data_IF_609801631082
#
_entry.id   IF_609801631082
#
_cell.length_a   1.000
_cell.length_b   1.000
_cell.length_c   1.000
_cell.angle_alpha   90.00
_cell.angle_beta   90.00
_cell.angle_gamma   90.00
#
_symmetry.space_group_name_H-M   'P 1'
#
loop_
_entity.id
_entity.type
_entity.pdbx_description
1 polymer ?
#
# COMPACT_ATOMS: atom_id res chain seq x y z
N UNK A 1 24.01 -0.71 -3.39
CA UNK A 1 23.69 -0.81 -2.88
C UNK A 1 22.69 -1.58 -2.65
N UNK A 2 22.02 -1.32 -1.95
CA UNK A 2 21.59 -1.72 -1.87
C UNK A 2 20.50 -1.51 -2.04
N UNK A 3 19.61 -2.31 -1.74
CA UNK A 3 18.77 -2.23 -2.62
C UNK A 3 17.36 -2.60 -2.39
N UNK A 4 16.79 -2.76 -1.71
CA UNK A 4 16.16 -2.92 -1.17
C UNK A 4 15.45 -2.99 -0.90
N UNK A 5 14.42 -2.38 -0.57
CA UNK A 5 13.53 -2.08 0.23
C UNK A 5 12.47 -3.05 -0.42
N UNK A 6 12.48 -3.66 -0.90
CA UNK A 6 11.21 -4.54 -1.75
C UNK A 6 11.09 -5.57 -0.38
N UNK A 7 11.82 -6.00 0.40
CA UNK A 7 12.01 -6.68 1.39
C UNK A 7 11.54 -6.13 2.84
N UNK A 8 11.38 -5.01 2.65
CA UNK A 8 11.11 -4.27 4.10
C UNK A 8 9.69 -3.59 4.21
N UNK A 9 8.66 -4.25 3.57
CA UNK A 9 7.48 -3.92 3.67
C UNK A 9 6.52 -4.81 5.17
N UNK A 10 5.99 -4.15 5.58
CA UNK A 10 5.33 -5.21 6.86
C UNK A 10 3.81 -4.94 6.86
N UNK A 11 3.00 -5.80 6.55
CA UNK A 11 1.91 -5.73 6.56
C UNK A 11 1.21 -5.48 7.94
N UNK A 12 -0.56 -4.55 7.23
CA UNK A 12 -0.81 -3.58 8.69
C UNK A 12 -2.16 -3.98 8.06
N UNK A 13 -2.98 -3.76 9.22
CA UNK A 13 -4.23 -3.64 8.82
C UNK A 13 -5.02 -2.55 8.82
N UNK A 14 -6.22 -2.57 7.88
CA UNK A 14 -7.06 -1.37 7.35
C UNK A 14 -6.93 0.03 8.43
N UNK A 15 -7.56 -0.38 9.35
CA UNK A 15 -7.70 0.70 10.52
C UNK A 15 -6.52 0.95 10.99
N UNK A 16 -5.32 0.40 10.83
CA UNK A 16 -3.82 0.90 11.28
C UNK A 16 -3.99 1.46 10.17
N UNK A 17 -4.06 1.35 9.33
CA UNK A 17 -3.94 2.22 8.24
C UNK A 17 -3.64 3.30 7.67
N UNK A 18 -5.61 3.33 8.12
CA UNK A 18 -5.91 4.70 7.88
C UNK A 18 -5.64 5.69 9.03
N UNK A 19 -5.64 5.20 10.31
CA UNK A 19 -4.66 6.19 11.10
C UNK A 19 -3.27 7.03 10.68
N UNK A 20 -3.02 5.83 10.64
CA UNK A 20 -1.44 6.17 9.92
C UNK A 20 -1.21 7.21 8.75
N UNK A 21 -2.16 7.16 7.85
CA UNK A 21 -2.52 7.84 6.52
C UNK A 21 -2.43 9.09 6.99
N UNK A 22 -3.74 9.38 7.72
CA UNK A 22 -4.05 10.97 8.75
C UNK A 22 -2.86 11.25 9.75
N UNK A 23 -1.81 10.49 10.13
CA UNK A 23 -0.89 11.13 10.88
C UNK A 23 0.49 11.68 9.38
N UNK A 24 0.50 11.73 8.54
CA UNK A 24 1.09 12.03 7.79
C UNK A 24 1.89 11.04 7.03
N UNK A 25 1.74 9.69 7.10
CA UNK A 25 2.82 8.82 6.67
C UNK A 25 2.26 7.82 5.65
N UNK A 26 3.37 7.62 4.71
CA UNK A 26 3.05 6.88 3.69
C UNK A 26 2.85 5.51 3.79
N UNK A 27 1.42 4.87 2.77
CA UNK A 27 0.53 3.63 3.01
C UNK A 27 1.37 3.07 1.64
N UNK A 28 1.21 1.88 1.73
CA UNK A 28 1.45 1.48 0.23
C UNK A 28 0.74 0.13 0.41
N UNK A 29 -0.35 0.21 -1.04
CA UNK A 29 -1.31 -1.05 -1.39
C UNK A 29 -0.86 -1.30 -2.40
N UNK A 30 -1.38 -2.88 -2.32
CA UNK A 30 -1.53 -4.13 -3.32
C UNK A 30 -2.59 -4.61 -3.44
N UNK A 31 -3.20 -5.39 -4.52
CA UNK A 31 -4.20 -5.81 -4.97
C UNK A 31 -4.10 -7.01 -3.33
N UNK A 32 -5.41 -7.55 -3.40
CA UNK A 32 -5.45 -8.73 -2.50
C UNK A 32 -4.59 -9.77 -3.22
N UNK A 33 -4.44 -10.23 -4.35
CA UNK A 33 -3.41 -11.28 -4.66
C UNK A 33 -1.98 -10.57 -4.66
N UNK A 34 -1.58 -9.65 -4.48
CA UNK A 34 -0.32 -9.28 -4.86
C UNK A 34 0.20 -8.97 -3.39
N UNK A 35 1.45 -9.58 -2.83
CA UNK A 35 1.87 -9.51 -1.79
C UNK A 35 3.05 -8.11 -1.91
N UNK A 36 3.28 -7.16 -1.21
CA UNK A 36 4.56 -6.29 -1.29
C UNK A 36 5.72 -6.89 -1.64
N UNK A 37 6.16 -7.87 -0.73
CA UNK A 37 7.67 -8.52 -0.70
C UNK A 37 7.79 -9.70 -1.65
N UNK A 38 6.76 -9.45 -2.78
CA UNK A 38 7.03 -10.49 -3.54
C UNK A 38 7.99 -9.78 -4.74
N UNK A 39 9.40 -10.54 -4.66
CA UNK A 39 10.13 -9.50 -5.70
C UNK A 39 9.98 -10.21 -7.38
N UNK A 40 9.51 -11.06 -7.46
CA UNK A 40 8.96 -11.41 -8.84
C UNK A 40 8.07 -10.95 -9.63
N UNK A 41 7.12 -10.11 -9.04
CA UNK A 41 5.92 -9.40 -9.28
C UNK A 41 6.36 -8.26 -9.92
N UNK A 42 5.87 -8.16 -11.33
CA UNK A 42 5.82 -6.47 -11.93
C UNK A 42 5.31 -5.91 -11.48
N UNK A 43 3.96 -6.10 -10.59
CA UNK A 43 3.25 -4.85 -9.43
C UNK A 43 3.98 -4.47 -8.69
N UNK A 44 4.39 -3.34 -8.80
CA UNK A 44 4.75 -2.20 -7.28
C UNK A 44 3.56 -1.65 -6.37
N UNK A 45 4.24 -2.17 -5.08
CA UNK A 45 3.09 -1.36 -4.25
C UNK A 45 3.07 -0.17 -4.76
N UNK A 46 1.61 0.57 -4.44
CA UNK A 46 1.15 1.71 -4.34
C UNK A 46 0.98 2.52 -3.73
N UNK A 47 1.96 3.90 -3.43
CA UNK A 47 2.21 4.59 -2.09
C UNK A 47 0.74 5.59 -2.26
N UNK A 48 0.83 5.64 -1.43
CA UNK A 48 -0.44 7.02 -0.62
C UNK A 48 0.14 8.00 0.58
N UNK A 49 -0.26 9.02 0.27
CA UNK A 49 -0.44 9.78 1.40
C UNK A 49 -1.52 10.63 1.45
N UNK A 50 -1.80 11.85 2.81
CA UNK A 50 -2.55 12.84 2.97
C UNK A 50 -2.08 13.79 1.91
N UNK A 51 -1.47 14.31 1.20
CA UNK A 51 -0.80 15.24 0.77
C UNK A 51 -1.55 15.47 -0.32
N UNK A 52 -1.99 14.64 -1.35
CA UNK A 52 -3.07 14.51 -2.14
C UNK A 52 -4.10 15.65 -1.97
N UNK A 53 -4.57 15.25 -0.43
CA UNK A 53 -6.13 15.93 -0.27
C UNK A 53 -6.75 15.15 -0.34
N UNK A 54 -6.97 14.23 -1.07
CA UNK A 54 -8.29 12.92 -0.98
C UNK A 54 -8.23 11.96 0.07
N UNK A 55 -9.41 11.82 0.69
CA UNK A 55 -9.95 10.75 1.84
C UNK A 55 -9.25 9.47 1.62
N UNK A 56 -8.82 8.41 2.34
CA UNK A 56 -8.14 7.90 2.64
C UNK A 56 -9.26 6.53 2.23
N UNK A 57 -10.65 6.65 2.60
CA UNK A 57 -11.64 5.71 2.03
C UNK A 57 -11.84 5.81 0.37
N UNK A 58 -11.83 6.99 0.39
CA UNK A 58 -11.68 7.21 -1.22
C UNK A 58 -10.97 6.54 -2.22
N UNK A 59 -9.70 6.70 -1.83
CA UNK A 59 -8.34 6.05 -2.71
C UNK A 59 -8.46 4.60 -2.52
N UNK A 60 -8.59 4.49 -1.56
CA UNK A 60 -8.81 2.84 -1.63
C UNK A 60 -9.85 2.15 -2.32
N UNK A 61 -10.69 2.75 -2.32
CA UNK A 61 -12.19 2.50 -3.18
C UNK A 61 -11.91 2.32 -4.57
N UNK A 62 -10.98 3.45 -4.84
CA UNK A 62 -10.98 3.84 -6.76
C UNK A 62 -9.88 2.63 -6.90
N UNK A 63 -8.80 2.08 -5.58
CA UNK A 63 -7.66 1.49 -6.02
C UNK A 63 -8.49 -0.11 -6.00
N UNK A 64 -9.77 0.07 -5.29
CA UNK A 64 -10.45 -1.84 -5.51
C UNK A 64 -10.97 -1.93 -6.84
N UNK A 65 -11.48 -0.91 -7.08
CA UNK A 65 -12.31 -1.05 -8.18
C UNK A 65 -11.74 -0.93 -9.72
N UNK A 66 -10.33 -0.52 -9.84
CA UNK A 66 -9.42 -0.79 -10.73
C UNK A 66 -9.25 -2.12 -10.26
N UNK A 67 -8.38 -2.75 -9.35
CA UNK A 67 -8.09 -3.85 -9.23
C UNK A 67 -9.15 -5.34 -9.76
N UNK A 68 -10.62 -4.98 -9.43
CA UNK A 68 -11.85 -5.67 -9.59
C UNK A 68 -12.22 -5.88 -11.22
N UNK A 69 -11.58 -4.54 -12.12
CA UNK A 69 -11.67 -4.27 -13.47
C UNK A 69 -11.20 -5.19 -14.07
N UNK A 70 -9.76 -5.65 -13.65
CA UNK A 70 -8.46 -6.49 -14.21
C UNK A 70 -8.48 -7.20 -13.36
N UNK A 71 -9.29 -8.03 -12.32
CA UNK A 71 -9.59 -9.14 -11.96
C UNK A 71 -7.86 -9.62 -10.83
N UNK A 72 -7.63 -8.43 -10.59
CA UNK A 72 -6.09 -8.46 -9.54
C UNK A 72 -6.88 -8.63 -8.63
N UNK A 73 -7.75 -8.77 -7.99
CA UNK A 73 -8.43 -9.03 -6.41
C UNK A 73 -9.49 -8.25 -6.36
N UNK A 74 -10.01 -8.18 -5.21
CA UNK A 74 -11.05 -7.75 -4.60
C UNK A 74 -10.94 -6.35 -3.67
N UNK A 75 -10.02 -6.67 -2.71
CA UNK A 75 -9.65 -6.48 -1.15
C UNK A 75 -8.26 -5.61 -1.32
N UNK A 76 -8.03 -4.87 -0.51
CA UNK A 76 -6.68 -4.12 -0.96
C UNK A 76 -5.69 -4.53 0.65
N UNK A 77 -4.53 -5.34 0.58
CA UNK A 77 -3.34 -5.84 1.34
C UNK A 77 -2.61 -3.92 1.79
N UNK A 78 -2.43 -3.99 3.24
CA UNK A 78 -1.83 -2.15 3.13
C UNK A 78 -0.51 -2.66 4.10
N UNK A 79 0.09 -2.23 3.48
CA UNK A 79 1.69 -2.13 4.23
C UNK A 79 2.30 -0.65 4.23
N UNK A 80 3.56 -0.65 5.03
CA UNK A 80 4.60 -0.08 5.46
C UNK A 80 5.62 -0.25 5.41
N UNK A 81 6.67 0.75 4.51
CA UNK A 81 7.79 0.75 4.49
C UNK A 81 9.12 0.89 5.76
N UNK A 82 9.53 -0.25 6.49
CA UNK A 82 9.50 -0.33 7.34
C UNK A 82 10.83 0.51 7.76
N UNK A 83 12.05 0.51 6.38
CA UNK A 83 13.72 1.96 5.98
C UNK A 83 12.55 2.94 6.19
N UNK A 84 11.28 2.93 5.80
CA UNK A 84 11.17 4.75 5.93
C UNK A 84 10.38 5.05 7.52
N UNK A 85 10.11 4.04 7.98
CA UNK A 85 9.86 4.10 9.47
C UNK A 85 11.20 4.57 10.28
N UNK A 86 12.20 4.59 9.50
CA UNK A 86 13.16 4.21 10.78
C UNK A 86 14.07 5.65 10.44
N UNK A 87 13.31 6.31 9.61
CA UNK A 87 13.85 7.54 9.31
C UNK A 87 13.37 9.13 10.63
#
# INVERSE_FOLDING_TARGET
MRNISIGKYTRIRKDVARRLFKEGKTIYLTPSNVAASDSNMWIKPYPIDNQTGYDFDDIVNNFEYYNSCYELGYYTNFWINEEEEKR
#
